data_IF_710415628194
#
_entry.id   IF_710415628194
#
_cell.length_a   1.000
_cell.length_b   1.000
_cell.length_c   1.000
_cell.angle_alpha   90.00
_cell.angle_beta   90.00
_cell.angle_gamma   90.00
#
_symmetry.space_group_name_H-M   'P 1'
#
loop_
_entity.id
_entity.type
_entity.pdbx_description
1 polymer ?
#
# COMPACT_ATOMS: atom_id res chain seq x y z
N UNK A 1 37.34 -6.97 55.29
CA UNK A 1 38.28 -7.56 54.01
C UNK A 1 37.14 -7.72 53.11
N UNK A 2 37.15 -8.32 51.62
CA UNK A 2 36.30 -7.83 50.34
C UNK A 2 35.16 -9.25 50.41
N UNK A 3 34.14 -9.45 50.31
CA UNK A 3 32.88 -10.02 49.68
C UNK A 3 32.61 -9.18 48.43
N UNK A 4 32.56 -10.20 47.37
CA UNK A 4 32.43 -10.33 46.53
C UNK A 4 30.89 -10.71 45.89
N UNK A 5 30.21 -10.31 44.63
CA UNK A 5 29.50 -10.44 43.93
C UNK A 5 28.26 -9.29 43.55
N UNK A 6 27.71 -9.57 42.27
CA UNK A 6 27.71 -10.25 41.14
C UNK A 6 26.83 -9.24 40.02
N UNK A 7 26.98 -9.69 38.71
CA UNK A 7 26.26 -9.17 37.57
C UNK A 7 24.71 -8.09 37.61
N UNK A 8 25.00 -7.46 36.98
CA UNK A 8 23.82 -6.86 36.70
C UNK A 8 24.04 -6.81 34.83
N UNK A 9 23.62 -7.91 34.19
CA UNK A 9 23.06 -8.14 32.97
C UNK A 9 21.93 -7.22 32.38
N UNK A 10 22.33 -6.40 31.96
CA UNK A 10 20.95 -5.43 31.43
C UNK A 10 20.78 -6.16 30.51
N UNK A 11 19.31 -6.59 30.08
CA UNK A 11 19.01 -7.17 29.43
C UNK A 11 17.85 -6.02 28.32
N UNK A 12 18.51 -6.16 27.17
CA UNK A 12 17.83 -4.92 26.22
C UNK A 12 16.92 -5.46 25.11
N UNK A 13 15.83 -5.57 25.73
CA UNK A 13 14.37 -5.84 24.92
C UNK A 13 14.33 -5.10 24.82
N UNK A 14 14.76 -4.90 23.75
CA UNK A 14 13.95 -3.98 22.27
C UNK A 14 13.55 -4.53 21.65
N UNK A 15 12.00 -4.89 22.52
CA UNK A 15 11.21 -5.07 21.33
C UNK A 15 10.55 -4.16 20.28
N UNK A 16 10.95 -5.05 19.32
CA UNK A 16 10.46 -4.86 17.76
C UNK A 16 9.23 -5.09 17.60
N UNK A 17 8.45 -3.87 18.20
CA UNK A 17 6.78 -4.23 17.89
C UNK A 17 6.40 -4.29 16.40
N UNK A 18 6.78 -5.89 15.69
CA UNK A 18 5.97 -5.89 14.59
C UNK A 18 4.83 -5.78 14.64
N UNK A 19 4.65 -4.47 14.54
CA UNK A 19 3.00 -4.30 14.23
C UNK A 19 2.23 -4.99 13.27
N UNK A 20 0.94 -5.38 13.41
CA UNK A 20 0.20 -6.05 12.51
C UNK A 20 0.33 -5.44 10.82
N UNK A 21 0.84 -6.36 9.66
CA UNK A 21 1.48 -5.72 8.91
C UNK A 21 0.08 -4.48 8.56
N UNK A 22 0.70 -3.09 8.22
CA UNK A 22 -0.66 -2.27 7.65
C UNK A 22 -1.18 -2.45 6.46
N UNK A 23 -2.03 -2.83 6.39
CA UNK A 23 -3.04 -3.25 5.38
C UNK A 23 -4.21 -2.35 4.73
N UNK A 24 -3.21 -2.05 3.25
CA UNK A 24 -4.18 -1.15 2.78
C UNK A 24 -5.30 -1.51 1.26
N UNK A 25 -6.62 -1.25 0.93
CA UNK A 25 -6.79 -1.68 0.21
C UNK A 25 -7.30 -0.37 -0.46
N UNK A 26 -7.58 -0.17 -1.75
CA UNK A 26 -8.27 0.12 -2.99
C UNK A 26 -9.30 -0.65 -3.58
N UNK A 27 -10.73 -0.04 -3.65
CA UNK A 27 -11.36 -0.91 -4.43
C UNK A 27 -12.53 -0.42 -5.16
N UNK A 28 -12.54 -1.16 -6.45
CA UNK A 28 -13.89 -0.56 -7.08
C UNK A 28 -13.54 0.45 -8.49
N UNK A 29 -11.77 0.80 -8.07
CA UNK A 29 -11.10 1.99 -9.31
C UNK A 29 -11.01 1.06 -10.76
N UNK A 30 -11.17 2.07 -11.49
CA UNK A 30 -9.85 1.64 -12.65
C UNK A 30 -8.46 1.50 -12.75
N UNK A 31 -8.29 0.53 -12.27
CA UNK A 31 -6.42 0.37 -12.63
C UNK A 31 -6.09 0.64 -13.87
N UNK A 32 -5.19 1.52 -13.77
CA UNK A 32 -4.63 1.94 -15.08
C UNK A 32 -3.09 1.84 -14.61
N UNK A 33 -2.64 0.52 -15.89
CA UNK A 33 -0.72 -0.07 -15.83
C UNK A 33 -0.46 1.05 -16.28
N UNK A 34 1.35 0.77 -16.05
CA UNK A 34 2.19 1.41 -16.45
C UNK A 34 2.58 1.71 -18.07
N UNK A 35 2.04 0.06 -18.51
CA UNK A 35 1.54 -0.36 -19.86
C UNK A 35 0.84 0.16 -20.64
N UNK A 36 -0.23 0.90 -19.44
CA UNK A 36 -1.80 1.65 -20.46
C UNK A 36 -2.45 0.44 -20.44
N UNK A 37 -2.50 -0.91 -19.66
CA UNK A 37 -3.39 -2.05 -19.81
C UNK A 37 -4.69 -1.07 -18.38
N UNK A 38 -6.26 -1.37 -18.62
CA UNK A 38 -7.06 -1.05 -17.69
C UNK A 38 -7.95 -2.30 -17.10
N UNK A 39 -7.96 -2.32 -16.10
CA UNK A 39 -8.41 -3.07 -15.05
C UNK A 39 -10.16 -2.68 -14.11
N UNK A 40 -10.92 -2.60 -14.23
CA UNK A 40 -12.41 -2.35 -13.68
C UNK A 40 -13.67 -3.30 -13.91
N UNK A 41 -14.29 -3.47 -12.78
CA UNK A 41 -13.59 -2.29 -11.28
C UNK A 41 -12.49 -3.05 -10.67
N UNK A 42 -11.44 -2.79 -10.16
CA UNK A 42 -10.28 -3.57 -9.71
C UNK A 42 -9.68 -2.64 -8.44
N UNK A 43 -9.33 -3.88 -8.02
CA UNK A 43 -8.82 -4.02 -6.60
C UNK A 43 -6.85 -4.00 -6.28
N UNK A 44 -6.69 -2.89 -5.75
CA UNK A 44 -5.41 -3.46 -5.34
C UNK A 44 -4.81 -3.21 -3.85
N UNK A 45 -4.24 -4.19 -3.43
CA UNK A 45 -4.45 -4.48 -1.48
C UNK A 45 -2.53 -4.14 -1.39
N UNK A 46 -2.39 -3.25 -0.66
CA UNK A 46 -0.62 -2.96 0.23
C UNK A 46 -0.84 -3.45 1.27
N UNK A 47 0.30 -3.96 1.23
CA UNK A 47 0.88 -4.07 2.93
C UNK A 47 1.75 -4.02 3.55
N UNK A 48 2.60 -3.03 4.33
CA UNK A 48 3.24 -2.75 4.24
C UNK A 48 3.69 -1.43 3.71
N UNK A 49 4.90 -1.59 2.41
CA UNK A 49 5.13 -0.86 1.92
C UNK A 49 5.23 -1.55 -0.07
N UNK A 50 4.59 -2.96 -0.14
CA UNK A 50 4.46 -3.35 -1.10
C UNK A 50 3.08 -3.55 -1.45
N UNK A 51 2.91 -3.52 -2.87
CA UNK A 51 1.84 -4.29 -3.32
C UNK A 51 1.59 -5.60 -2.91
N UNK A 52 0.73 -6.06 -2.52
CA UNK A 52 0.01 -7.41 -1.98
C UNK A 52 -0.68 -8.31 -3.05
N UNK A 53 -1.58 -7.21 -3.46
CA UNK A 53 -2.27 -8.30 -4.45
C UNK A 53 -2.81 -6.94 -5.84
N UNK A 54 -3.04 -7.54 -6.76
CA UNK A 54 -3.89 -6.77 -7.61
C UNK A 54 -4.97 -7.54 -8.74
N UNK A 55 -5.40 -6.93 -8.95
CA UNK A 55 -6.92 -7.68 -10.12
C UNK A 55 -7.84 -7.08 -10.08
N UNK A 56 -9.11 -7.71 -10.68
CA UNK A 56 -10.41 -7.39 -10.59
C UNK A 56 -10.76 -7.51 -9.39
N UNK A 57 -12.14 -6.93 -9.01
CA UNK A 57 -12.70 -6.88 -7.61
C UNK A 57 -13.49 -8.55 -7.40
N UNK A 58 -13.42 -9.60 -8.35
CA UNK A 58 -13.89 -10.83 -7.92
C UNK A 58 -13.11 -11.76 -7.93
N UNK A 59 -11.68 -11.25 -8.69
CA UNK A 59 -10.67 -12.14 -8.34
C UNK A 59 -9.96 -11.52 -7.08
N UNK A 60 -9.71 -10.48 -6.59
CA UNK A 60 -9.14 -9.59 -5.51
C UNK A 60 -9.54 -9.88 -4.02
N UNK A 61 -9.95 -10.69 -3.16
CA UNK A 61 -10.25 -10.75 -1.93
C UNK A 61 -9.33 -9.52 -1.04
N UNK A 62 -10.04 -8.16 -0.53
CA UNK A 62 -10.15 -7.45 0.36
C UNK A 62 -9.70 -8.39 2.07
N UNK A 63 -8.41 -8.13 2.37
CA UNK A 63 -8.42 -8.98 3.76
C UNK A 63 -9.35 -8.29 4.62
N UNK A 64 -9.89 -8.93 5.94
CA UNK A 64 -10.56 -8.24 6.94
C UNK A 64 -9.17 -6.94 8.01
N UNK A 65 -9.67 -6.38 8.19
CA UNK A 65 -9.23 -5.15 9.40
C UNK A 65 -8.64 -4.22 7.99
N UNK A 66 -8.17 -3.91 6.54
CA UNK A 66 -7.79 -3.26 5.50
C UNK A 66 -7.95 -2.39 5.98
N UNK A 67 -6.88 -1.01 5.88
CA UNK A 67 -7.91 0.57 5.25
C UNK A 67 -8.24 0.06 3.99
N UNK A 68 -9.55 0.68 4.23
CA UNK A 68 -10.39 0.67 2.69
C UNK A 68 -10.80 2.02 1.87
N UNK A 69 -10.09 2.02 0.71
CA UNK A 69 -10.30 3.37 0.45
C UNK A 69 -11.15 3.23 -1.30
N UNK A 70 -12.48 3.94 -1.02
CA UNK A 70 -13.47 4.07 -2.26
C UNK A 70 -12.48 4.74 -3.23
N UNK A 71 -12.96 3.26 -4.08
CA UNK A 71 -12.25 3.47 -5.88
C UNK A 71 -13.25 3.69 -6.84
N UNK A 72 -14.91 3.83 -6.72
CA UNK A 72 -15.39 3.51 -8.17
C UNK A 72 -15.51 5.24 -8.06
N UNK A 73 -15.76 4.97 -9.25
CA UNK A 73 -15.61 6.17 -10.66
C UNK A 73 -14.01 7.08 -10.26
N UNK A 74 -13.11 6.74 -9.80
CA UNK A 74 -11.49 7.00 -9.50
C UNK A 74 -10.78 6.54 -10.52
N UNK A 75 -9.52 6.33 -10.58
CA UNK A 75 -8.62 6.08 -11.30
C UNK A 75 -7.21 5.77 -10.47
N UNK A 76 -6.65 4.17 -9.99
CA UNK A 76 -5.16 4.61 -9.67
C UNK A 76 -4.30 4.10 -10.93
N UNK A 77 -3.37 4.77 -10.88
CA UNK A 77 -2.05 4.44 -11.65
C UNK A 77 -0.82 4.48 -10.51
N UNK A 78 0.25 3.66 -11.32
CA UNK A 78 1.43 3.27 -10.44
C UNK A 78 2.23 4.52 -10.62
N UNK A 79 2.70 5.03 -9.81
CA UNK A 79 4.11 6.60 -9.53
C UNK A 79 5.35 5.91 -10.54
N UNK A 80 5.63 6.70 -11.58
CA UNK A 80 6.99 6.15 -12.13
C UNK A 80 6.46 5.21 -13.42
N UNK A 81 7.22 4.41 -13.87
CA UNK A 81 7.53 3.25 -14.61
C UNK A 81 7.04 2.42 -14.26
N UNK A 82 7.20 1.62 -13.14
CA UNK A 82 6.88 0.30 -12.53
C UNK A 82 5.62 0.35 -12.60
N UNK A 83 5.33 -1.17 -13.01
CA UNK A 83 3.90 -1.49 -13.17
C UNK A 83 3.25 -2.29 -11.92
N UNK A 84 1.50 -2.19 -12.02
CA UNK A 84 1.20 -2.83 -10.66
C UNK A 84 0.94 -4.01 -10.83
N UNK A 85 2.03 -4.36 -10.29
CA UNK A 85 2.43 -6.08 -10.12
C UNK A 85 2.47 -6.42 -8.47
N UNK A 86 1.76 -7.29 -8.00
CA UNK A 86 2.31 -7.89 -7.06
C UNK A 86 3.91 -8.39 -6.51
N UNK A 87 4.47 -7.76 -5.13
CA UNK A 87 6.10 -6.91 -4.96
C UNK A 87 6.39 -6.35 -5.23
N UNK A 88 5.91 -5.23 -6.07
CA UNK A 88 6.25 -4.21 -6.29
C UNK A 88 5.99 -2.85 -5.46
N UNK A 89 6.91 -2.13 -5.20
CA UNK A 89 6.84 -0.63 -4.23
C UNK A 89 5.38 -0.10 -4.11
N UNK A 90 4.45 0.29 -3.34
CA UNK A 90 3.35 0.55 -3.28
C UNK A 90 3.69 2.23 -3.17
N UNK A 91 4.08 2.60 -4.70
CA UNK A 91 3.97 4.09 -5.17
C UNK A 91 2.38 4.34 -5.93
N UNK A 92 1.41 4.96 -5.62
CA UNK A 92 0.20 4.95 -5.89
C UNK A 92 -0.14 6.20 -6.38
N UNK A 93 -0.88 6.85 -7.21
CA UNK A 93 -1.59 8.04 -7.63
C UNK A 93 -3.22 7.26 -7.56
N UNK A 94 -3.77 8.20 -6.85
CA UNK A 94 -5.26 8.14 -7.24
C UNK A 94 -6.21 9.34 -7.48
N UNK A 95 -6.50 9.34 -8.77
CA UNK A 95 -7.45 10.56 -9.20
C UNK A 95 -9.23 10.43 -9.64
N UNK A 96 -9.39 11.52 -9.40
CA UNK A 96 -11.28 11.08 -9.27
C UNK A 96 -11.57 11.35 -10.39
N UNK A 97 -10.63 11.06 -12.04
CA UNK A 97 -11.19 11.25 -13.31
C UNK A 97 -10.04 10.60 -14.02
N UNK A 98 -10.24 10.50 -15.41
CA UNK A 98 -9.30 10.01 -16.37
C UNK A 98 -7.95 10.85 -16.28
N UNK A 99 -7.31 10.08 -15.79
CA UNK A 99 -5.96 10.59 -15.92
C UNK A 99 -4.96 10.77 -17.32
N UNK A 100 -5.33 10.08 -18.41
CA UNK A 100 -5.19 10.61 -19.47
C UNK A 100 -5.19 11.77 -20.70
N UNK A 101 -6.29 12.23 -20.11
CA UNK A 101 -7.08 13.40 -20.74
C UNK A 101 -6.96 14.74 -20.63
N UNK A 102 -6.01 15.15 -19.26
CA UNK A 102 -5.60 16.61 -18.74
C UNK A 102 -3.96 16.31 -17.98
N UNK A 103 -3.31 17.19 -17.34
CA UNK A 103 -2.47 17.27 -16.09
C UNK A 103 -3.65 17.72 -15.14
N UNK A 104 -3.43 16.39 -14.15
CA UNK A 104 -4.35 16.64 -13.23
C UNK A 104 -3.93 16.14 -11.71
N UNK A 105 -3.96 16.86 -11.19
CA UNK A 105 -3.19 16.01 -9.85
C UNK A 105 -3.93 15.21 -9.53
N UNK A 106 -3.15 14.10 -9.01
CA UNK A 106 -4.20 13.01 -8.04
C UNK A 106 -4.47 13.87 -6.70
N UNK A 107 -5.86 13.12 -6.58
CA UNK A 107 -6.49 13.35 -4.98
C UNK A 107 -5.72 12.99 -3.87
N UNK A 108 -4.88 11.24 -3.82
CA UNK A 108 -4.59 10.90 -2.78
C UNK A 108 -3.42 10.52 -3.60
N UNK A 109 -1.94 10.55 -3.03
CA UNK A 109 -0.75 9.69 -3.01
C UNK A 109 -0.70 8.77 -2.10
N UNK A 110 -0.22 7.25 -2.80
CA UNK A 110 0.54 6.47 -1.80
C UNK A 110 2.01 6.04 -1.96
N UNK A 111 2.82 6.76 -0.89
CA UNK A 111 4.35 6.39 -1.63
C UNK A 111 4.81 5.41 -0.18
N UNK A 112 5.61 4.30 -0.76
CA UNK A 112 5.95 3.35 0.48
C UNK A 112 5.29 2.79 1.09
N UNK A 113 4.20 2.65 0.44
CA UNK A 113 2.37 1.97 1.39
C UNK A 113 2.12 3.28 2.59
N UNK A 114 2.37 4.42 3.18
CA UNK A 114 1.50 5.42 3.23
C UNK A 114 1.22 6.42 2.74
N UNK A 115 -0.14 6.82 2.81
CA UNK A 115 -0.79 8.18 2.32
C UNK A 115 -0.24 9.71 2.74
N UNK A 116 0.47 10.32 1.35
CA UNK A 116 0.81 11.63 1.78
C UNK A 116 -0.21 12.37 1.89
N UNK A 117 0.18 13.26 2.80
CA UNK A 117 -0.75 14.38 3.31
C UNK A 117 -0.16 15.64 2.49
#
# INVERSE_FOLDING_TARGET
MKTASLALLSALLSGCGAGEPDVKAIVGATLVTASGQRISPGVVVVKGTRIWRVGTQADTPVPAGAEKVEGYGKFVTPEGDEDLTPGAEANLRLFAADPRGADRPPERVLREGAWIR
#
